data_IF_455788525722
#
_entry.id   IF_455788525722
#
_cell.length_a   1.000
_cell.length_b   1.000
_cell.length_c   1.000
_cell.angle_alpha   90.00
_cell.angle_beta   90.00
_cell.angle_gamma   90.00
#
_symmetry.space_group_name_H-M   'P 1'
#
loop_
_entity.id
_entity.type
_entity.pdbx_description
1 polymer ?
#
# COMPACT_ATOMS: atom_id res chain seq x y z
N UNK A 1 35.52 21.26 5.91
CA UNK A 1 35.23 21.66 5.55
C UNK A 1 34.30 22.08 4.54
N UNK A 2 33.64 21.42 3.71
CA UNK A 2 32.68 21.19 3.45
C UNK A 2 31.09 21.04 3.09
N UNK A 3 30.77 21.82 3.25
CA UNK A 3 28.64 21.78 3.01
C UNK A 3 28.15 20.98 3.28
N UNK A 4 27.74 20.90 4.69
CA UNK A 4 26.67 21.15 5.75
C UNK A 4 25.19 21.04 5.17
N UNK A 5 25.04 21.09 3.69
CA UNK A 5 23.70 21.34 3.08
C UNK A 5 23.32 20.73 2.19
N UNK A 6 24.02 19.14 2.24
CA UNK A 6 23.14 18.26 1.76
C UNK A 6 21.73 17.45 2.15
N UNK A 7 21.86 17.88 3.93
CA UNK A 7 20.79 17.46 4.77
C UNK A 7 19.43 18.14 4.83
N UNK A 8 18.95 19.24 3.94
CA UNK A 8 17.88 19.72 3.90
C UNK A 8 17.18 20.37 2.79
N UNK A 9 18.07 19.72 1.44
CA UNK A 9 16.98 19.40 0.35
C UNK A 9 16.97 18.13 0.27
N UNK A 10 17.05 16.75 0.59
CA UNK A 10 16.23 15.71 0.37
C UNK A 10 15.40 15.49 1.32
N UNK A 11 14.53 16.22 2.24
CA UNK A 11 13.62 16.60 2.89
C UNK A 11 12.01 16.95 2.56
N UNK A 12 12.30 17.66 1.31
CA UNK A 12 10.76 18.25 0.88
C UNK A 12 9.90 17.97 -0.22
N UNK A 13 10.80 17.17 -1.03
CA UNK A 13 9.84 17.19 -1.97
C UNK A 13 9.35 15.29 -2.77
N UNK A 14 8.22 14.56 -1.60
CA UNK A 14 7.32 14.08 -2.68
C UNK A 14 6.16 13.91 -2.28
N UNK A 15 5.25 14.94 -2.24
CA UNK A 15 4.07 14.92 -2.49
C UNK A 15 3.40 13.96 -3.71
N UNK A 16 3.26 12.89 -3.42
CA UNK A 16 2.18 12.02 -4.22
C UNK A 16 1.07 12.32 -4.34
N UNK A 17 0.08 13.09 -5.42
CA UNK A 17 -0.78 12.83 -5.46
C UNK A 17 -1.41 11.27 -5.47
N UNK A 18 -1.68 11.12 -4.34
CA UNK A 18 -1.98 9.45 -4.20
C UNK A 18 -3.36 9.13 -4.84
N UNK A 19 -3.53 8.62 -5.95
CA UNK A 19 -4.49 8.08 -6.68
C UNK A 19 -5.48 7.36 -5.80
N UNK A 20 -6.74 7.10 -5.71
CA UNK A 20 -7.71 6.53 -4.94
C UNK A 20 -7.26 5.10 -4.77
N UNK A 21 -7.18 4.86 -3.54
CA UNK A 21 -6.39 3.31 -3.53
C UNK A 21 -7.33 3.06 -2.22
N UNK A 22 -8.69 2.20 -2.50
CA UNK A 22 -9.28 1.32 -1.94
C UNK A 22 -8.96 0.62 -0.92
N UNK A 23 -7.89 -0.08 -1.23
CA UNK A 23 -6.66 -0.68 -0.15
C UNK A 23 -6.74 0.68 1.30
N UNK A 24 -6.38 1.39 0.63
CA UNK A 24 -5.68 2.29 1.57
C UNK A 24 -6.71 2.77 2.93
N UNK A 25 -8.10 2.95 2.12
CA UNK A 25 -9.13 3.32 2.77
C UNK A 25 -10.13 2.08 3.55
N UNK A 26 -10.36 0.78 3.38
CA UNK A 26 -10.32 -0.27 3.84
C UNK A 26 -9.61 -0.56 4.90
N UNK A 27 -7.91 -0.48 5.06
CA UNK A 27 -7.22 -0.30 5.86
C UNK A 27 -7.38 0.42 7.05
N UNK A 28 -7.90 1.52 6.65
CA UNK A 28 -8.14 3.10 7.56
C UNK A 28 -9.21 2.70 8.29
N UNK A 29 -10.62 2.21 7.64
CA UNK A 29 -11.60 1.71 8.36
C UNK A 29 -11.82 0.74 9.61
N UNK A 30 -10.77 -0.22 9.05
CA UNK A 30 -9.98 -1.62 9.57
C UNK A 30 -9.43 -0.91 10.97
N UNK A 31 -8.47 0.00 11.00
CA UNK A 31 -7.60 1.16 12.12
C UNK A 31 -6.24 0.28 11.97
N UNK A 32 -6.16 -0.34 10.84
CA UNK A 32 -4.79 -1.03 10.41
C UNK A 32 -3.96 -0.54 10.41
N UNK A 33 -2.62 -0.35 10.90
CA UNK A 33 -1.25 -0.45 10.43
C UNK A 33 -0.72 -1.01 9.12
N UNK A 34 -0.34 -0.38 8.15
CA UNK A 34 0.78 -0.90 7.09
C UNK A 34 1.55 -2.26 7.61
N UNK A 35 1.91 -1.85 8.51
CA UNK A 35 2.78 -3.22 8.99
C UNK A 35 1.55 -4.32 9.64
N UNK A 36 0.56 -3.90 10.13
CA UNK A 36 -0.32 -5.27 11.04
C UNK A 36 -0.91 -5.96 9.48
N UNK A 37 -1.49 -4.91 8.32
CA UNK A 37 -1.82 -5.57 7.07
C UNK A 37 -0.83 -6.65 6.69
N UNK A 38 0.84 -6.28 6.43
CA UNK A 38 1.85 -6.92 5.97
C UNK A 38 1.78 -8.34 7.07
N UNK A 39 1.95 -8.46 8.04
CA UNK A 39 1.77 -9.17 8.97
C UNK A 39 1.09 -10.38 8.73
N UNK A 40 -0.29 -9.60 8.85
CA UNK A 40 -1.56 -10.56 8.50
C UNK A 40 -1.94 -11.06 6.88
N UNK A 41 -1.69 -10.58 5.87
CA UNK A 41 -0.98 -10.65 4.86
C UNK A 41 0.38 -11.93 4.69
N UNK A 42 1.32 -11.84 5.12
CA UNK A 42 2.35 -12.76 5.00
C UNK A 42 3.13 -12.03 4.05
N UNK A 43 3.08 -10.99 3.78
CA UNK A 43 3.64 -10.25 2.94
C UNK A 43 4.50 -9.05 3.47
N UNK A 44 5.69 -9.09 2.92
CA UNK A 44 6.60 -7.50 2.84
C UNK A 44 5.65 -5.97 2.80
N UNK A 45 6.04 -5.31 3.94
CA UNK A 45 5.14 -3.91 3.76
C UNK A 45 5.90 -2.81 2.60
N UNK A 46 6.65 -3.34 2.44
CA UNK A 46 7.01 -2.56 0.71
C UNK A 46 6.60 -2.96 -0.14
N UNK A 47 5.75 -4.29 -0.30
CA UNK A 47 4.84 -4.78 -1.17
C UNK A 47 3.41 -3.95 -0.93
N UNK A 48 3.06 -3.95 0.49
CA UNK A 48 1.69 -2.92 0.80
C UNK A 48 1.89 -1.61 0.24
N UNK A 49 2.83 -0.78 0.29
CA UNK A 49 3.23 0.28 -0.05
C UNK A 49 3.25 0.51 -1.36
N UNK A 50 3.67 -0.60 -2.43
CA UNK A 50 3.69 -0.59 -3.69
C UNK A 50 2.31 -0.38 -4.32
N UNK A 51 1.38 -1.21 -3.90
CA UNK A 51 -0.10 -1.84 -3.46
C UNK A 51 -0.95 -0.35 -3.64
N UNK A 52 -0.84 0.14 -2.52
CA UNK A 52 -0.49 1.61 -1.88
C UNK A 52 -0.99 2.61 -2.80
N UNK A 53 0.17 2.49 -3.60
CA UNK A 53 0.47 3.11 -4.90
C UNK A 53 -0.46 2.59 -6.35
N UNK A 54 -0.59 1.97 -6.15
CA UNK A 54 -1.21 1.46 -7.84
C UNK A 54 -0.25 0.40 -8.63
N UNK A 55 0.62 -0.15 -7.69
CA UNK A 55 1.55 -0.52 -8.92
C UNK A 55 0.59 -2.70 -8.37
N UNK A 56 1.23 -3.06 -9.81
CA UNK A 56 0.15 -3.97 -9.82
C UNK A 56 1.26 -5.06 -8.95
N UNK A 57 0.93 -6.15 -8.67
CA UNK A 57 1.57 -7.19 -7.61
C UNK A 57 0.65 -8.52 -8.32
N UNK A 58 1.57 -10.29 -7.95
CA UNK A 58 1.29 -11.24 -7.90
C UNK A 58 -0.37 -11.35 -7.82
N UNK A 59 -0.87 -12.40 -8.38
CA UNK A 59 -2.22 -13.02 -8.15
C UNK A 59 -2.17 -13.66 -6.50
N UNK A 60 -1.14 -14.27 -6.23
CA UNK A 60 -0.87 -14.60 -4.95
C UNK A 60 -0.66 -13.60 -3.83
N UNK A 61 -0.11 -12.63 -4.25
CA UNK A 61 -0.01 -11.34 -2.95
C UNK A 61 -1.46 -11.07 -3.03
N UNK A 62 -2.02 -10.42 -4.13
CA UNK A 62 -3.79 -10.45 -4.04
C UNK A 62 -4.99 -11.43 -3.35
N UNK A 63 -4.46 -12.53 -3.93
CA UNK A 63 -5.21 -13.49 -3.14
C UNK A 63 -5.17 -13.21 -1.28
N UNK A 64 -3.92 -13.45 -0.90
CA UNK A 64 -3.46 -12.89 0.94
C UNK A 64 -3.80 -11.65 1.48
N UNK A 65 -3.72 -10.42 0.74
CA UNK A 65 -4.61 -9.21 1.48
C UNK A 65 -5.41 -8.95 1.19
N UNK A 66 -6.36 -10.37 0.35
CA UNK A 66 -8.07 -10.24 0.30
C UNK A 66 -8.50 -10.87 1.52
N UNK A 67 -7.56 -12.03 1.73
CA UNK A 67 -7.94 -12.91 2.91
C UNK A 67 -7.67 -12.15 3.88
N UNK A 68 -6.90 -10.92 4.64
CA UNK A 68 -6.24 -10.46 5.03
C UNK A 68 -7.12 -9.29 5.86
N UNK A 69 -7.70 -8.82 4.66
CA UNK A 69 -9.07 -7.94 5.38
C UNK A 69 -10.71 -8.69 5.21
N UNK A 70 -10.63 -9.75 5.28
CA UNK A 70 -11.54 -10.60 5.47
C UNK A 70 -12.57 -10.68 4.47
N UNK A 71 -12.08 -10.24 3.30
CA UNK A 71 -13.60 -10.20 1.84
C UNK A 71 -13.06 -11.50 1.51
N UNK A 72 -14.10 -12.13 0.41
CA UNK A 72 -14.07 -13.16 -0.41
C UNK A 72 -12.97 -12.79 -1.94
N UNK A 73 -12.61 -14.04 -2.36
CA UNK A 73 -11.78 -13.61 -3.77
C UNK A 73 -12.89 -13.24 -4.53
N UNK A 74 -14.01 -13.11 -4.55
CA UNK A 74 -14.84 -12.40 -5.96
C UNK A 74 -14.93 -11.14 -5.81
N UNK A 75 -14.30 -10.51 -4.17
CA UNK A 75 -14.65 -9.10 -4.67
C UNK A 75 -13.26 -8.56 -4.37
N UNK A 76 -12.52 -9.02 -5.47
CA UNK A 76 -11.16 -8.58 -5.61
C UNK A 76 -11.20 -7.24 -6.24
N UNK A 77 -12.07 -7.40 -7.53
CA UNK A 77 -12.09 -6.38 -8.27
C UNK A 77 -12.95 -5.11 -7.74
N UNK A 78 -13.21 -4.87 -6.50
CA UNK A 78 -13.99 -3.88 -5.42
C UNK A 78 -12.78 -3.65 -4.93
N UNK A 79 -12.14 -4.27 -4.26
CA UNK A 79 -10.41 -3.87 -3.74
C UNK A 79 -9.61 -3.20 -4.53
N UNK A 80 -9.54 -4.11 -5.81
CA UNK A 80 -8.29 -3.43 -6.26
C UNK A 80 -8.90 -2.77 -8.14
N UNK A 81 -9.83 -2.18 -7.74
CA UNK A 81 -10.73 -1.14 -8.88
C UNK A 81 -9.93 -0.58 -9.71
N UNK A 82 -8.73 0.33 -9.09
CA UNK A 82 -7.56 1.28 -10.10
C UNK A 82 -6.52 0.38 -10.76
N UNK A 83 -6.70 -1.26 -11.08
CA UNK A 83 -5.56 -1.69 -12.14
C UNK A 83 -6.09 -1.67 -13.46
N UNK A 84 -5.82 -0.72 -14.21
CA UNK A 84 -5.90 -0.81 -15.68
C UNK A 84 -5.20 -0.50 -16.18
#
# INVERSE_FOLDING_TARGET
YKNFSYFLIKFCWREKIVPQNTVREIREELLLSKAELARKASVSPLTIDRIEKGKDCRMETKRKIILALGYKLSDKEKIFSNVT
#
